data_IF_606606113271
#
_entry.id   IF_606606113271
#
_cell.length_a   1.000
_cell.length_b   1.000
_cell.length_c   1.000
_cell.angle_alpha   90.00
_cell.angle_beta   90.00
_cell.angle_gamma   90.00
#
_symmetry.space_group_name_H-M   'P 1'
#
loop_
_entity.id
_entity.type
_entity.pdbx_description
1 polymer ?
#
# COMPACT_ATOMS: atom_id res chain seq x y z
N UNK A 1 31.39 18.79 10.75
CA UNK A 1 29.82 19.10 10.67
C UNK A 1 28.98 17.95 9.89
N UNK A 2 28.25 17.57 11.24
CA UNK A 2 27.30 16.09 10.36
C UNK A 2 26.80 16.59 9.25
N UNK A 3 26.78 15.77 8.33
CA UNK A 3 25.89 16.27 6.96
C UNK A 3 24.03 16.28 7.39
N UNK A 4 23.39 17.16 7.17
CA UNK A 4 22.29 16.95 7.08
C UNK A 4 21.74 16.27 6.26
N UNK A 5 20.83 15.16 6.84
CA UNK A 5 20.60 13.63 6.56
C UNK A 5 19.47 14.35 4.88
N UNK A 6 20.03 13.71 4.10
CA UNK A 6 19.18 14.60 2.57
C UNK A 6 17.33 14.14 2.81
N UNK A 7 17.06 14.95 2.76
CA UNK A 7 15.37 14.92 2.13
C UNK A 7 15.11 13.84 1.24
N UNK A 8 14.94 12.73 1.91
CA UNK A 8 14.38 11.73 1.18
C UNK A 8 13.46 12.07 0.32
N UNK A 9 13.01 11.92 -1.01
CA UNK A 9 11.73 12.19 -1.49
C UNK A 9 11.58 11.29 -2.75
N UNK A 10 10.56 10.40 -2.82
CA UNK A 10 10.57 9.29 -3.31
C UNK A 10 9.80 10.12 -4.77
N UNK A 11 9.67 9.44 -6.19
CA UNK A 11 9.70 10.10 -7.05
C UNK A 11 8.65 9.31 -7.70
N UNK A 12 7.24 9.58 -7.78
CA UNK A 12 6.18 8.84 -8.30
C UNK A 12 6.28 9.32 -10.01
N UNK A 13 6.04 8.39 -10.75
CA UNK A 13 5.26 8.29 -12.07
C UNK A 13 4.11 8.06 -12.32
N UNK A 14 3.07 9.17 -12.53
CA UNK A 14 1.75 8.89 -12.60
C UNK A 14 1.33 8.96 -13.64
N UNK A 15 0.12 8.65 -14.83
CA UNK A 15 -1.12 9.15 -15.45
C UNK A 15 -1.86 9.54 -14.77
N UNK A 16 -2.40 11.08 -15.15
CA UNK A 16 -3.27 12.08 -14.90
C UNK A 16 -4.45 11.82 -16.11
N UNK A 17 -5.81 12.00 -15.13
CA UNK A 17 -6.85 11.74 -16.14
C UNK A 17 -7.89 12.81 -15.43
N UNK A 18 -8.68 13.73 -16.22
CA UNK A 18 -9.77 14.51 -15.95
C UNK A 18 -11.22 14.14 -16.19
N UNK A 19 -11.80 13.07 -15.86
CA UNK A 19 -13.06 13.07 -16.75
C UNK A 19 -13.96 13.65 -16.13
N UNK A 20 -15.01 13.73 -17.09
CA UNK A 20 -16.39 14.62 -16.48
C UNK A 20 -17.10 13.69 -16.29
N UNK A 21 -18.15 13.88 -14.83
CA UNK A 21 -19.70 13.77 -14.38
C UNK A 21 -20.47 14.48 -14.31
N UNK A 22 -21.67 14.56 -15.31
CA UNK A 22 -22.06 15.48 -15.03
C UNK A 22 -21.21 17.05 -14.95
N UNK A 23 -21.80 18.08 -14.56
CA UNK A 23 -21.12 19.63 -14.48
C UNK A 23 -19.53 19.18 -13.67
N UNK A 24 -19.32 18.28 -13.00
CA UNK A 24 -17.85 18.15 -12.13
C UNK A 24 -16.80 17.27 -13.21
N UNK A 25 -15.90 18.08 -12.98
CA UNK A 25 -14.36 17.26 -13.30
C UNK A 25 -13.70 17.01 -12.50
N UNK A 26 -13.14 15.75 -12.51
CA UNK A 26 -12.60 14.72 -11.29
C UNK A 26 -11.10 14.43 -11.91
N UNK A 27 -10.24 14.85 -10.92
CA UNK A 27 -8.95 14.62 -11.14
C UNK A 27 -8.43 13.54 -10.70
N UNK A 28 -8.04 12.31 -11.44
CA UNK A 28 -7.88 11.16 -11.28
C UNK A 28 -6.55 11.20 -11.53
N UNK A 29 -5.35 10.09 -10.68
CA UNK A 29 -4.38 9.42 -11.18
C UNK A 29 -4.21 8.14 -10.85
N UNK A 30 -3.33 7.49 -11.61
CA UNK A 30 -2.87 6.50 -12.01
C UNK A 30 -1.48 6.09 -11.42
N UNK A 31 -0.83 5.06 -11.09
CA UNK A 31 0.63 4.73 -11.36
C UNK A 31 0.89 4.25 -12.68
N UNK A 32 1.73 4.91 -13.64
CA UNK A 32 2.43 4.43 -14.63
C UNK A 32 2.64 3.51 -15.03
N UNK A 33 3.40 2.37 -14.01
CA UNK A 33 3.59 1.58 -14.25
C UNK A 33 3.16 1.15 -12.90
N UNK A 34 2.59 -1.14 -13.64
CA UNK A 34 1.57 -1.63 -12.61
C UNK A 34 2.41 -1.97 -11.36
N UNK A 35 1.64 -2.01 -10.60
CA UNK A 35 2.34 -2.86 -9.17
C UNK A 35 1.95 -4.56 -9.41
N UNK A 36 3.50 -5.01 -9.78
CA UNK A 36 3.39 -6.35 -10.08
C UNK A 36 2.83 -7.64 -9.07
N UNK A 37 3.73 -7.32 -7.99
CA UNK A 37 3.82 -8.48 -7.25
C UNK A 37 2.37 -7.66 -5.86
N UNK A 38 2.04 -7.42 -5.90
CA UNK A 38 1.05 -6.36 -4.93
C UNK A 38 -0.40 -6.70 -5.13
N UNK A 39 -0.97 -7.64 -4.16
CA UNK A 39 -2.08 -7.82 -4.69
C UNK A 39 -2.95 -7.05 -3.42
N UNK A 40 -4.95 -6.78 -3.58
CA UNK A 40 -5.40 -6.42 -2.02
C UNK A 40 -6.45 -7.56 -2.39
N UNK A 41 -7.00 -8.07 -1.34
CA UNK A 41 -8.02 -8.46 -1.51
C UNK A 41 -9.49 -8.01 -0.85
N UNK A 42 -10.48 -8.28 -1.03
CA UNK A 42 -11.50 -7.67 -0.59
C UNK A 42 -12.08 -7.78 0.95
N UNK A 43 -11.72 -6.67 1.78
CA UNK A 43 -12.25 -7.05 3.35
C UNK A 43 -13.46 -7.37 3.84
N UNK A 44 -14.51 -6.88 3.23
CA UNK A 44 -16.01 -7.45 3.50
C UNK A 44 -16.40 -8.70 2.98
N UNK A 45 -15.66 -9.25 2.15
CA UNK A 45 -16.09 -10.34 1.83
C UNK A 45 -14.73 -11.40 2.43
N UNK A 46 -14.16 -11.07 3.42
CA UNK A 46 -13.61 -12.01 4.54
C UNK A 46 -12.65 -11.68 4.99
N UNK A 47 -11.60 -12.14 4.90
CA UNK A 47 -10.14 -11.28 5.43
C UNK A 47 -9.67 -9.96 4.44
N UNK A 48 -9.20 -8.88 4.61
CA UNK A 48 -8.64 -7.77 4.01
C UNK A 48 -7.36 -7.93 3.84
N UNK A 49 -6.43 -8.64 3.14
CA UNK A 49 -4.96 -8.31 2.89
C UNK A 49 -4.46 -7.58 1.62
N UNK A 50 -3.62 -6.77 1.94
CA UNK A 50 -2.79 -6.23 1.53
C UNK A 50 -1.29 -6.99 1.02
N UNK A 51 -1.21 -7.84 0.35
CA UNK A 51 0.45 -8.18 0.11
C UNK A 51 1.00 -7.86 -1.02
N UNK A 52 2.29 -7.13 -0.42
CA UNK A 52 3.35 -6.90 -1.84
C UNK A 52 5.09 -7.20 -1.46
N UNK A 53 5.48 -6.88 -2.29
CA UNK A 53 6.79 -7.12 -2.04
C UNK A 53 7.79 -5.99 -1.75
N UNK A 54 8.95 -5.41 -1.75
CA UNK A 54 9.19 -4.04 -1.26
C UNK A 54 8.99 -2.98 -2.47
N UNK A 55 9.09 -3.33 -4.10
CA UNK A 55 8.97 -1.87 -4.68
C UNK A 55 7.44 -1.69 -4.49
N UNK A 56 6.64 -2.51 -4.72
CA UNK A 56 4.96 -2.30 -4.38
C UNK A 56 4.54 -1.89 -3.37
N UNK A 57 5.06 -2.30 -2.11
CA UNK A 57 4.78 -1.88 -0.62
C UNK A 57 5.15 -0.80 -0.51
N UNK A 58 6.70 0.50 -1.15
CA UNK A 58 6.98 1.20 -0.89
C UNK A 58 6.94 2.21 -2.04
N UNK A 59 6.12 2.09 -3.70
CA UNK A 59 4.94 2.52 -4.00
C UNK A 59 3.76 3.03 -3.43
N UNK A 60 2.70 2.02 -3.28
CA UNK A 60 2.09 2.33 -2.25
C UNK A 60 2.21 3.13 -0.97
N UNK A 61 3.26 2.79 -0.43
CA UNK A 61 3.32 4.10 0.79
C UNK A 61 3.50 5.59 0.02
N UNK A 62 4.33 5.56 -0.82
CA UNK A 62 4.10 6.94 -1.84
C UNK A 62 3.40 7.58 -1.99
N UNK A 63 1.91 6.67 -2.47
CA UNK A 63 0.29 6.58 -3.01
C UNK A 63 -0.09 7.32 -1.74
N UNK A 64 0.08 6.57 -0.54
CA UNK A 64 -0.69 6.90 -0.16
C UNK A 64 0.22 8.28 0.55
N UNK A 65 1.43 8.95 0.36
CA UNK A 65 1.93 9.76 0.87
C UNK A 65 1.27 10.92 0.42
N UNK A 66 1.26 10.73 -1.37
CA UNK A 66 0.26 11.75 -2.36
C UNK A 66 -0.72 12.06 -1.82
N UNK A 67 -1.54 11.18 -1.81
CA UNK A 67 -3.21 11.37 -1.30
C UNK A 67 -3.34 12.31 -0.12
N UNK A 68 -2.44 11.90 1.19
CA UNK A 68 -2.53 13.05 2.09
C UNK A 68 -2.37 14.57 1.24
N UNK A 69 -1.24 14.51 0.69
CA UNK A 69 -1.12 16.16 0.36
C UNK A 69 -1.94 16.86 -0.89
N UNK A 70 -3.26 15.66 -1.14
CA UNK A 70 -3.54 16.18 -2.49
C UNK A 70 -5.33 16.24 -2.42
N UNK A 71 -5.53 16.79 -1.71
CA UNK A 71 -7.59 16.74 -1.55
C UNK A 71 -8.11 16.70 -2.50
N UNK A 72 -7.78 17.26 -3.41
CA UNK A 72 -8.73 17.32 -4.51
C UNK A 72 -8.27 16.08 -5.70
N UNK A 73 -7.47 14.80 -5.44
CA UNK A 73 -7.03 14.23 -5.95
C UNK A 73 -7.81 12.83 -5.84
N UNK A 74 -7.78 12.01 -6.73
CA UNK A 74 -8.38 10.55 -6.32
C UNK A 74 -7.36 9.80 -7.12
N UNK A 75 -6.67 8.77 -6.42
CA UNK A 75 -5.30 7.87 -6.31
C UNK A 75 -6.15 6.75 -6.76
N UNK A 76 -5.76 6.02 -8.09
CA UNK A 76 -6.48 4.60 -8.47
C UNK A 76 -5.62 3.79 -8.66
N UNK A 77 -5.40 3.07 -8.05
CA UNK A 77 -4.70 1.88 -8.17
C UNK A 77 -5.28 0.25 -8.59
N UNK A 78 -4.53 0.16 -9.76
CA UNK A 78 -5.69 -1.07 -10.84
C UNK A 78 -4.57 -2.76 -10.10
N UNK A 79 -5.01 -3.24 -8.81
CA UNK A 79 -4.39 -4.33 -8.42
C UNK A 79 -4.74 -5.70 -8.57
N UNK A 80 -6.05 -6.13 -9.09
CA UNK A 80 -7.07 -7.13 -9.45
C UNK A 80 -6.25 -8.23 -10.70
N UNK A 81 -5.02 -7.28 -11.36
CA UNK A 81 -4.46 -7.63 -12.48
C UNK A 81 -3.09 -8.23 -12.07
N UNK A 82 -2.44 -8.15 -10.67
CA UNK A 82 -1.28 -7.82 -10.36
C UNK A 82 -0.27 -9.27 -10.50
N UNK A 83 -1.41 -10.26 -9.96
CA UNK A 83 -0.37 -11.39 -9.03
C UNK A 83 -1.16 -12.89 -9.83
N UNK A 84 -0.91 -13.57 -9.76
CA UNK A 84 -1.14 -15.27 -10.07
C UNK A 84 -2.33 -15.08 -8.58
N UNK A 85 -3.38 -15.79 -8.94
CA UNK A 85 -4.27 -15.94 -7.31
C UNK A 85 -3.60 -16.78 -6.68
N UNK A 86 -3.08 -18.29 -6.75
CA UNK A 86 -2.13 -18.94 -5.68
C UNK A 86 -2.13 -18.06 -4.71
N UNK A 87 -1.57 -16.98 -4.40
CA UNK A 87 -0.91 -16.52 -3.15
C UNK A 87 -2.01 -15.23 -2.43
N UNK A 88 -3.00 -14.88 -3.13
CA UNK A 88 -4.06 -14.07 -2.77
C UNK A 88 -5.08 -14.73 -1.91
N UNK A 89 -5.50 -14.77 -0.65
CA UNK A 89 -6.78 -15.29 0.06
C UNK A 89 -7.27 -14.15 -0.19
N UNK A 90 -8.53 -14.21 -0.53
CA UNK A 90 -10.03 -13.70 -0.89
C UNK A 90 -10.34 -13.18 -2.10
N UNK A 91 -11.50 -12.40 -2.44
CA UNK A 91 -12.01 -11.76 -3.71
C UNK A 91 -10.73 -10.34 -4.09
N UNK A 92 -10.07 -10.86 -5.06
CA UNK A 92 -9.30 -9.64 -5.65
C UNK A 92 -9.79 -7.92 -5.82
N UNK A 93 -9.47 -7.33 -5.02
CA UNK A 93 -10.09 -5.77 -5.33
C UNK A 93 -8.85 -4.81 -5.82
N UNK A 94 -9.09 -3.58 -6.66
CA UNK A 94 -8.38 -2.33 -7.02
C UNK A 94 -8.68 -1.93 -5.86
N UNK A 95 -7.82 -0.67 -5.83
CA UNK A 95 -7.63 0.20 -5.01
C UNK A 95 -7.91 1.92 -5.33
N UNK A 96 -8.53 2.69 -4.38
CA UNK A 96 -8.81 3.77 -4.71
C UNK A 96 -9.12 4.52 -3.55
N UNK A 97 -8.06 5.34 -3.29
CA UNK A 97 -7.91 6.86 -2.03
C UNK A 97 -8.11 8.08 -3.06
N UNK A 98 -9.13 8.64 -1.77
CA UNK A 98 -9.67 10.13 -2.14
C UNK A 98 -9.98 10.87 -0.60
N UNK A 99 -9.75 11.74 -0.40
CA UNK A 99 -10.21 12.47 0.49
C UNK A 99 -11.38 12.65 0.72
N UNK A 100 -12.57 12.87 2.17
CA UNK A 100 -13.80 12.89 2.01
C UNK A 100 -14.27 14.33 1.24
N UNK A 101 -13.37 15.30 1.05
CA UNK A 101 -14.10 16.51 0.73
C UNK A 101 -14.18 16.86 -0.58
N UNK A 102 -14.08 15.80 -1.98
CA UNK A 102 -14.49 15.87 -2.86
C UNK A 102 -15.81 15.38 -3.48
N UNK A 103 -16.25 14.63 -2.25
CA UNK A 103 -17.66 13.85 -2.05
C UNK A 103 -17.81 12.57 -2.62
N UNK A 104 -16.61 12.16 -3.14
CA UNK A 104 -16.85 10.79 -4.19
C UNK A 104 -17.64 9.68 -3.49
N UNK A 105 -18.60 9.16 -4.33
CA UNK A 105 -19.46 8.50 -3.54
C UNK A 105 -18.90 6.70 -4.83
N UNK A 106 -18.94 5.86 -3.79
CA UNK A 106 -18.82 4.44 -4.02
C UNK A 106 -19.59 4.06 -5.70
N UNK A 107 -20.89 4.31 -4.94
CA UNK A 107 -21.77 4.08 -6.75
C UNK A 107 -20.94 5.21 -8.05
N UNK A 108 -20.54 6.31 -7.72
CA UNK A 108 -20.13 6.77 -9.09
C UNK A 108 -18.75 6.52 -9.54
N UNK A 109 -18.04 5.55 -8.88
CA UNK A 109 -16.17 4.88 -9.08
C UNK A 109 -16.69 4.34 -10.84
N UNK A 110 -17.71 3.21 -10.70
CA UNK A 110 -17.56 2.34 -12.32
C UNK A 110 -17.61 3.45 -13.17
N UNK A 111 -18.55 4.33 -13.50
CA UNK A 111 -18.90 5.38 -14.03
C UNK A 111 -17.30 6.19 -14.46
N UNK A 112 -17.03 6.79 -13.04
CA UNK A 112 -15.87 7.71 -13.48
C UNK A 112 -14.62 6.76 -14.19
N UNK A 113 -14.26 5.59 -13.73
CA UNK A 113 -13.22 4.40 -14.38
C UNK A 113 -13.44 4.39 -15.94
N UNK A 114 -14.67 4.08 -16.20
CA UNK A 114 -14.90 4.04 -17.36
C UNK A 114 -14.35 4.85 -18.50
N UNK A 115 -14.39 6.11 -18.05
CA UNK A 115 -13.85 7.41 -18.78
C UNK A 115 -12.43 7.87 -18.81
N UNK A 116 -11.69 7.18 -18.05
CA UNK A 116 -10.12 7.22 -18.02
C UNK A 116 -9.49 6.89 -19.11
N UNK A 117 -9.26 7.78 -20.06
CA UNK A 117 -9.13 7.58 -21.30
C UNK A 117 -8.23 8.86 -22.18
N UNK A 118 -7.36 8.76 -22.75
CA UNK A 118 -6.24 9.79 -22.81
C UNK A 118 -5.59 10.68 -21.64
N UNK A 119 -4.97 9.80 -20.81
CA UNK A 119 -4.57 10.34 -19.68
C UNK A 119 -3.25 11.24 -19.86
N UNK A 120 -2.85 12.59 -19.76
CA UNK A 120 -1.45 12.79 -19.42
C UNK A 120 -0.06 12.32 -18.50
N UNK A 121 0.98 12.29 -18.89
CA UNK A 121 2.25 11.80 -18.22
C UNK A 121 2.46 12.63 -16.76
N UNK A 122 1.99 12.49 -15.53
CA UNK A 122 2.23 13.29 -14.13
C UNK A 122 3.95 12.95 -13.33
N UNK A 123 4.55 13.84 -13.36
CA UNK A 123 5.71 13.00 -12.26
C UNK A 123 5.42 13.81 -10.96
N UNK A 124 5.23 13.37 -9.49
CA UNK A 124 5.26 13.97 -8.25
C UNK A 124 6.64 13.57 -7.61
N UNK A 125 6.83 14.59 -6.94
CA UNK A 125 7.42 14.08 -5.70
C UNK A 125 6.90 14.03 -4.25
N UNK A 126 7.28 13.35 -3.30
CA UNK A 126 6.47 13.65 -2.06
C UNK A 126 7.81 13.52 -0.99
N UNK A 127 7.54 14.47 0.01
CA UNK A 127 8.29 14.61 1.37
C UNK A 127 7.78 13.37 2.29
N UNK A 128 8.82 12.69 2.35
CA UNK A 128 8.48 11.93 3.64
C UNK A 128 8.69 12.63 4.84
N UNK A 129 9.43 13.37 5.13
CA UNK A 129 9.61 14.08 6.39
C UNK A 129 8.12 14.77 6.83
N UNK A 130 7.41 15.40 5.70
CA UNK A 130 6.00 16.13 6.12
C UNK A 130 5.56 15.23 6.13
N UNK A 131 5.42 14.09 5.50
CA UNK A 131 4.59 12.85 5.79
C UNK A 131 4.60 11.91 7.43
N UNK A 132 5.94 12.19 7.63
CA UNK A 132 6.58 11.62 8.89
C UNK A 132 5.87 12.30 10.28
N UNK A 133 5.90 13.75 10.00
CA UNK A 133 5.68 14.56 10.78
C UNK A 133 3.79 14.68 11.24
N UNK A 134 3.10 14.68 9.77
CA UNK A 134 1.83 14.40 10.30
C UNK A 134 1.14 12.64 10.51
N UNK A 135 1.78 11.82 10.34
CA UNK A 135 1.62 10.64 11.18
C UNK A 135 2.04 10.79 12.43
N UNK A 136 2.99 11.04 12.80
CA UNK A 136 3.33 10.95 14.37
C UNK A 136 2.27 12.19 15.70
N UNK A 137 1.95 13.02 14.61
CA UNK A 137 0.84 13.94 14.95
C UNK A 137 -0.50 13.56 15.12
N UNK A 138 -0.65 12.26 14.30
CA UNK A 138 -1.91 11.77 14.00
C UNK A 138 -1.80 10.25 15.01
N UNK A 139 -0.51 9.55 15.62
CA UNK A 139 -0.88 8.88 16.41
C UNK A 139 -0.56 9.41 17.50
N UNK A 140 0.28 10.52 18.18
CA UNK A 140 -0.39 11.29 19.68
C UNK A 140 -1.61 11.56 19.39
N UNK A 141 -2.56 12.40 18.78
CA UNK A 141 -3.74 12.83 19.07
C UNK A 141 -4.85 11.21 19.15
N UNK A 142 -4.16 10.21 18.54
CA UNK A 142 -4.67 8.74 18.60
C UNK A 142 -4.76 8.03 20.17
N UNK A 143 -3.47 8.26 20.56
CA UNK A 143 -3.15 7.48 22.13
C UNK A 143 -3.90 8.72 23.15
N UNK A 144 -4.44 10.00 22.73
CA UNK A 144 -4.79 10.73 23.77
C UNK A 144 -6.48 10.73 23.85
N UNK A 145 -6.89 10.02 22.51
CA UNK A 145 -8.53 10.12 22.39
C UNK A 145 -8.91 8.50 22.00
N UNK A 146 -7.58 7.21 22.34
CA UNK A 146 -8.14 6.32 22.10
C UNK A 146 -9.59 5.51 22.15
N UNK A 147 -10.59 6.01 23.23
CA UNK A 147 -11.73 5.85 23.82
C UNK A 147 -12.97 6.70 23.10
N UNK A 148 -12.01 7.76 22.42
CA UNK A 148 -13.24 8.35 21.53
C UNK A 148 -12.61 9.03 20.01
N UNK A 149 -12.68 8.01 19.52
CA UNK A 149 -11.86 8.57 18.16
C UNK A 149 -12.99 8.99 17.58
N UNK A 150 -12.69 10.38 17.04
CA UNK A 150 -13.48 11.36 16.10
C UNK A 150 -13.57 10.18 14.58
N UNK A 151 -14.81 10.08 14.31
CA UNK A 151 -15.06 9.37 13.36
C UNK A 151 -14.19 10.01 11.90
N UNK A 152 -14.22 11.04 12.17
CA UNK A 152 -13.75 11.74 10.78
C UNK A 152 -12.12 11.79 10.77
N UNK A 153 -11.26 11.01 11.42
CA UNK A 153 -9.53 11.30 11.80
C UNK A 153 -9.48 9.66 11.18
N UNK A 154 -10.46 9.24 10.69
CA UNK A 154 -10.40 7.48 10.41
C UNK A 154 -10.74 7.79 8.78
N UNK A 155 -10.34 6.15 8.33
CA UNK A 155 -10.44 6.31 6.63
C UNK A 155 -11.43 5.63 6.66
N UNK A 156 -12.57 5.96 5.46
CA UNK A 156 -13.90 5.21 5.77
C UNK A 156 -13.52 4.33 4.42
N UNK A 157 -13.98 3.04 5.01
CA UNK A 157 -13.77 1.58 3.78
C UNK A 157 -15.17 1.58 3.40
N UNK A 158 -15.37 1.37 1.98
CA UNK A 158 -16.26 1.00 1.20
C UNK A 158 -15.96 -0.01 -0.30
N UNK A 159 -16.13 -1.06 -0.40
CA UNK A 159 -16.12 -1.80 -1.49
C UNK A 159 -17.21 -1.58 -2.77
N UNK A 160 -16.84 -1.56 -3.86
CA UNK A 160 -17.83 -1.52 -5.12
C UNK A 160 -17.29 -2.04 -6.40
N UNK A 161 -18.27 -2.75 -6.90
CA UNK A 161 -17.80 -3.19 -8.24
C UNK A 161 -16.13 -3.46 -8.33
N UNK A 162 -16.36 -4.46 -7.48
CA UNK A 162 -14.36 -5.05 -7.74
C UNK A 162 -13.22 -3.68 -7.31
N UNK A 163 -13.56 -2.92 -7.02
CA UNK A 163 -12.61 -2.09 -5.96
C UNK A 163 -12.67 -1.39 -4.47
N UNK A 164 -11.99 -1.66 -3.57
CA UNK A 164 -12.20 -1.33 -2.12
C UNK A 164 -11.76 0.80 -2.37
N UNK A 165 -12.64 1.57 -1.95
CA UNK A 165 -12.23 3.29 -2.00
C UNK A 165 -12.12 2.99 -0.29
N UNK A 166 -11.30 3.95 -0.29
CA UNK A 166 -10.44 4.39 1.48
C UNK A 166 -10.76 5.89 0.64
N UNK A 167 -11.42 6.36 2.39
CA UNK A 167 -11.94 7.76 1.78
C UNK A 167 -11.51 8.29 3.17
N UNK A 168 -10.60 9.29 3.36
CA UNK A 168 -10.02 9.26 4.75
C UNK A 168 -9.47 10.93 4.09
N UNK A 169 -8.99 11.17 6.00
CA UNK A 169 -8.42 12.40 5.82
C UNK A 169 -6.65 12.85 5.66
N UNK A 170 -6.13 13.83 5.78
CA UNK A 170 -4.80 14.35 5.07
C UNK A 170 -3.68 13.12 6.23
N UNK A 171 -3.97 13.18 7.41
CA UNK A 171 -3.17 12.18 8.79
C UNK A 171 -3.30 11.07 8.78
N UNK A 172 -4.74 10.77 8.45
CA UNK A 172 -4.99 9.36 8.66
C UNK A 172 -3.84 8.38 7.07
N UNK A 173 -4.14 9.59 5.91
CA UNK A 173 -3.19 8.60 5.03
C UNK A 173 -2.09 8.61 5.16
N UNK A 174 -1.67 9.91 5.76
CA UNK A 174 -0.35 10.04 6.24
C UNK A 174 0.64 8.92 7.25
N UNK A 175 -0.83 8.48 8.27
CA UNK A 175 -0.17 7.76 8.92
C UNK A 175 0.36 6.17 8.37
N UNK A 176 -0.92 5.88 7.28
CA UNK A 176 -0.75 4.90 6.55
C UNK A 176 -0.15 4.35 6.02
N UNK A 177 0.86 5.89 5.21
CA UNK A 177 1.76 5.19 4.39
C UNK A 177 2.96 5.04 5.14
N UNK A 178 3.26 5.57 5.98
CA UNK A 178 4.23 4.75 7.03
C UNK A 178 4.24 3.73 7.79
N UNK A 179 3.05 2.67 7.81
CA UNK A 179 2.78 1.51 8.14
C UNK A 179 3.44 0.50 6.70
N UNK A 180 2.78 1.05 5.67
CA UNK A 180 3.57 1.08 4.43
C UNK A 180 5.18 0.71 4.16
N UNK A 181 5.41 1.73 4.37
CA UNK A 181 7.09 2.08 4.25
C UNK A 181 7.74 0.92 5.24
N UNK A 182 7.09 0.78 6.64
CA UNK A 182 7.74 0.04 7.56
C UNK A 182 7.36 -1.51 7.41
N UNK A 183 6.30 -1.68 6.74
CA UNK A 183 6.40 -3.22 5.79
C UNK A 183 7.21 -3.35 4.63
N UNK A 184 7.22 -2.35 3.90
CA UNK A 184 8.15 -2.30 2.90
C UNK A 184 9.86 -2.67 3.11
N UNK A 185 10.07 -2.67 4.51
CA UNK A 185 11.27 -1.92 4.76
C UNK A 185 11.49 -3.52 5.57
N UNK A 186 10.27 -4.73 5.82
CA UNK A 186 10.85 -5.69 6.49
C UNK A 186 11.79 -5.99 6.19
N UNK A 187 12.16 -6.62 5.09
CA UNK A 187 13.48 -7.54 4.34
C UNK A 187 13.32 -8.64 4.85
N UNK A 188 14.55 -9.93 4.72
CA UNK A 188 14.54 -11.24 4.85
C UNK A 188 14.20 -11.34 6.64
N UNK A 189 13.63 -10.64 7.26
CA UNK A 189 13.45 -10.79 9.08
C UNK A 189 12.81 -12.32 9.08
N UNK A 190 13.35 -12.99 9.13
CA UNK A 190 12.16 -14.61 9.66
C UNK A 190 12.28 -15.61 8.16
N UNK A 191 12.51 -16.65 8.38
CA UNK A 191 12.27 -17.90 7.52
C UNK A 191 11.62 -17.88 6.65
N UNK A 192 10.54 -17.57 7.20
CA UNK A 192 9.05 -17.03 6.01
C UNK A 192 9.18 -16.36 5.06
N UNK A 193 9.22 -14.86 5.40
CA UNK A 193 10.25 -14.22 4.22
C UNK A 193 11.37 -14.45 3.18
N UNK A 194 12.43 -14.92 3.88
CA UNK A 194 13.34 -15.49 3.01
C UNK A 194 13.27 -16.56 1.98
N UNK A 195 12.37 -17.20 2.87
CA UNK A 195 11.83 -18.50 1.64
C UNK A 195 10.75 -17.98 0.45
N UNK A 196 10.41 -16.38 0.40
CA UNK A 196 9.47 -16.28 -0.19
C UNK A 196 7.77 -16.10 0.21
N UNK A 197 7.63 -16.59 1.01
CA UNK A 197 6.06 -16.92 1.54
C UNK A 197 5.92 -15.62 2.07
N UNK A 198 4.41 -15.30 2.19
CA UNK A 198 4.16 -13.65 2.48
C UNK A 198 3.84 -14.10 4.35
N UNK A 199 4.27 -12.97 5.15
CA UNK A 199 4.50 -12.66 6.42
C UNK A 199 3.79 -11.51 6.36
N UNK A 200 2.71 -11.68 7.37
CA UNK A 200 1.48 -10.19 7.96
C UNK A 200 3.04 -9.15 8.93
N UNK A 201 3.07 -8.39 8.60
CA UNK A 201 4.08 -7.18 9.16
C UNK A 201 3.73 -6.12 9.50
N UNK A 202 1.85 -5.87 9.56
CA UNK A 202 1.35 -4.66 9.96
C UNK A 202 0.00 -4.32 9.59
N UNK A 203 -0.73 -3.63 10.29
CA UNK A 203 -2.40 -3.73 9.50
C UNK A 203 -2.65 -2.29 9.56
N UNK A 204 -3.68 -1.94 8.69
CA UNK A 204 -4.37 -0.73 8.55
C UNK A 204 -6.04 -0.64 8.98
N UNK A 205 -6.28 -1.67 9.87
CA UNK A 205 -7.42 -2.01 10.71
C UNK A 205 -7.05 -0.76 11.85
N UNK A 206 -7.06 0.08 12.39
CA UNK A 206 -6.81 0.71 13.26
C UNK A 206 -7.08 2.36 12.82
N UNK A 207 -6.53 2.59 11.52
CA UNK A 207 -7.18 3.60 10.77
C UNK A 207 -8.16 3.40 10.09
N UNK A 208 -8.70 2.66 10.45
CA UNK A 208 -10.48 2.24 9.11
C UNK A 208 -11.69 2.87 10.26
N UNK A 209 -12.40 3.59 9.48
CA UNK A 209 -13.79 4.06 10.76
C UNK A 209 -14.58 2.82 9.99
N UNK A 210 -14.70 1.66 10.97
CA UNK A 210 -15.65 0.48 10.77
C UNK A 210 -16.88 0.80 11.86
N UNK A 211 -18.05 0.44 11.21
CA UNK A 211 -19.55 0.01 12.24
C UNK A 211 -18.92 -0.77 13.29
N UNK A 212 -20.03 0.21 14.41
CA UNK A 212 -20.02 -1.16 15.21
C UNK A 212 -20.57 -2.74 15.12
N UNK A 213 -20.16 -3.63 15.24
CA UNK A 213 -20.32 -4.92 14.82
C UNK A 213 -19.51 -5.75 13.63
N UNK A 214 -19.00 -4.54 12.65
CA UNK A 214 -18.26 -4.73 11.10
C UNK A 214 -17.10 -5.57 12.02
N UNK A 215 -16.44 -6.70 11.79
CA UNK A 215 -15.07 -7.62 12.11
C UNK A 215 -14.61 -7.38 10.41
N UNK A 216 -14.14 -5.92 10.36
CA UNK A 216 -13.54 -5.66 8.71
C UNK A 216 -12.06 -5.84 9.13
N UNK A 217 -11.38 -6.60 8.65
CA UNK A 217 -9.69 -6.62 8.96
C UNK A 217 -8.82 -6.05 7.87
N UNK A 218 -7.85 -5.43 7.55
CA UNK A 218 -7.34 -4.61 6.48
C UNK A 218 -5.74 -5.06 6.74
N UNK A 219 -5.17 -6.23 6.91
CA UNK A 219 -3.34 -6.44 7.19
C UNK A 219 -2.68 -6.23 5.98
N UNK A 220 -1.33 -6.29 6.32
CA UNK A 220 0.04 -5.46 5.29
C UNK A 220 0.70 -6.87 5.53
N UNK A 221 0.62 -7.94 4.44
CA UNK A 221 2.01 -8.53 4.06
C UNK A 221 3.14 -7.99 3.41
N UNK A 222 4.40 -8.37 3.53
CA UNK A 222 5.23 -8.90 2.69
C UNK A 222 5.95 -10.16 2.41
N UNK A 223 5.81 -9.82 1.15
CA UNK A 223 6.31 -11.03 0.26
C UNK A 223 7.02 -10.84 -0.92
N UNK A 224 8.82 -11.27 -0.58
CA UNK A 224 9.70 -11.20 -1.12
C UNK A 224 9.36 -11.66 -2.73
N UNK A 225 9.69 -10.98 -4.01
CA UNK A 225 9.59 -11.24 -4.95
C UNK A 225 11.11 -10.83 -5.91
N UNK A 226 11.79 -11.34 -6.21
CA UNK A 226 11.65 -12.78 -6.45
C UNK A 226 12.10 -13.59 -4.92
N UNK A 227 11.92 -14.45 -4.66
CA UNK A 227 12.62 -15.23 -3.17
C UNK A 227 14.03 -14.57 -2.93
N UNK A 228 14.34 -14.44 -1.81
CA UNK A 228 15.35 -14.29 -1.42
C UNK A 228 16.48 -15.17 -1.76
N UNK A 229 16.10 -16.51 -1.13
CA UNK A 229 16.54 -18.06 -1.76
C UNK A 229 16.93 -17.61 -2.98
N UNK A 230 16.48 -16.98 -3.84
CA UNK A 230 17.08 -16.71 -5.37
C UNK A 230 18.66 -16.42 -5.60
N UNK A 231 18.85 -15.70 -4.45
CA UNK A 231 19.66 -14.64 -4.73
C UNK A 231 21.45 -15.08 -3.91
N UNK A 232 20.52 -16.80 -3.16
CA UNK A 232 21.53 -17.20 -2.31
C UNK A 232 22.83 -17.89 -3.68
N UNK A 233 24.29 -17.63 -3.24
CA UNK A 233 24.83 -18.16 -4.20
C UNK A 233 24.72 -19.53 -3.85
N UNK A 234 25.00 -20.98 -5.07
CA UNK A 234 24.87 -22.36 -4.57
C UNK A 234 26.27 -21.82 -3.46
N UNK A 235 25.94 -23.05 -2.64
CA UNK A 235 26.67 -23.42 -1.58
C UNK A 235 28.18 -23.80 -2.45
N UNK A 236 29.00 -23.08 -1.91
CA UNK A 236 31.15 -24.01 -2.62
C UNK A 236 30.67 -25.48 -2.22
N UNK A 237 30.23 -26.31 -2.98
CA UNK A 237 30.31 -27.56 -2.78
C UNK A 237 31.51 -28.17 -1.25
N UNK A 238 30.78 -28.36 -0.56
CA UNK A 238 31.84 -29.05 1.21
C UNK A 238 32.77 -30.20 0.01
N UNK A 239 33.93 -29.04 0.18
CA UNK A 239 35.10 -29.80 -0.19
C UNK A 239 35.18 -31.81 0.35
N UNK A 240 34.97 -32.67 -0.30
CA UNK A 240 35.19 -33.82 0.03
C UNK A 240 36.36 -34.20 0.82
N UNK A 241 36.01 -34.23 1.96
CA UNK A 241 37.28 -34.84 2.86
C UNK A 241 37.91 -35.80 2.19
N UNK A 242 39.12 -35.75 2.15
CA UNK A 242 39.95 -36.92 1.79
C UNK A 242 40.12 -37.88 2.68
N UNK A 243 39.58 -39.19 2.23
CA UNK A 243 40.03 -40.23 3.68
C UNK A 243 41.24 -40.18 4.26
N UNK A 244 41.48 -40.72 5.56
CA UNK A 244 42.38 -40.65 6.08
C UNK A 244 43.53 -41.69 5.20
N UNK A 245 44.82 -41.69 4.39
CA UNK A 245 45.62 -42.53 4.13
C UNK A 245 46.05 -43.55 5.31
N UNK A 246 45.61 -44.70 4.85
CA UNK A 246 45.72 -45.96 5.60
C UNK A 246 47.38 -46.09 5.92
N UNK A 247 47.58 -46.47 6.97
CA UNK A 247 48.94 -46.75 7.47
C UNK A 247 49.20 -47.89 7.37
N UNK A 248 50.45 -48.17 6.55
CA UNK A 248 50.84 -49.61 6.52
C UNK A 248 51.82 -49.75 7.21
#
# INVERSE_FOLDING_TARGET
>A
MPRRPGVVSVRLRLTEYTPRVGPRAHRIVQPRQPLRHTTLSDPFAGWGYLVGDHDGLARLAALFSFAAFSPHTIVYVPLRRGVPRQYAPGVPVDLVLAHRSPGLRASAWPGLRRRLRAGTPLTVRTDERRVAARAAAWEARWEQRWDRPEAWDRIGPAVHAGTLLLLGARDSFASAATRLEAAAGHGPLGKGAAEGRDVLVASLTPHLSLREGDRTELDIGFQAYPPYGHFRRPGRPASRRRPPAASA
#
